data_IF_756115680284
#
_entry.id   IF_756115680284
#
_cell.length_a   1.000
_cell.length_b   1.000
_cell.length_c   1.000
_cell.angle_alpha   90.00
_cell.angle_beta   90.00
_cell.angle_gamma   90.00
#
_symmetry.space_group_name_H-M   'P 1'
#
loop_
_entity.id
_entity.type
_entity.pdbx_description
1 polymer ?
#
# COMPACT_ATOMS: atom_id res chain seq x y z
N UNK A 1 -6.89 -4.72 19.35
CA UNK A 1 -6.91 -4.03 17.78
C UNK A 1 -5.44 -3.28 17.60
N UNK A 2 -4.82 -2.98 18.00
CA UNK A 2 -3.45 -2.12 17.98
C UNK A 2 -2.37 -3.27 17.22
N UNK A 3 -2.52 -4.62 17.48
CA UNK A 3 -1.46 -5.46 16.84
C UNK A 3 -1.69 -5.47 15.35
N UNK A 4 -2.70 -5.69 14.76
CA UNK A 4 -3.29 -5.23 13.48
C UNK A 4 -3.07 -4.28 12.97
N UNK A 5 -2.97 -2.93 13.10
CA UNK A 5 -2.41 -1.72 12.93
C UNK A 5 -0.62 -1.76 12.54
N UNK A 6 -0.07 -2.47 13.12
CA UNK A 6 1.51 -2.67 13.42
C UNK A 6 2.20 -3.75 11.93
N UNK A 7 0.89 -4.69 12.19
CA UNK A 7 1.00 -5.62 10.69
C UNK A 7 0.96 -5.20 9.59
N UNK A 8 -0.06 -3.80 9.37
CA UNK A 8 -0.15 -3.34 8.27
C UNK A 8 0.65 -1.88 8.22
N UNK A 9 0.99 -1.91 8.98
CA UNK A 9 1.90 -0.57 8.71
C UNK A 9 3.63 -1.37 8.05
N UNK A 10 3.98 -2.66 8.51
CA UNK A 10 4.68 -3.80 8.10
C UNK A 10 4.33 -4.23 6.83
N UNK A 11 3.38 -4.67 5.94
CA UNK A 11 2.70 -4.63 4.94
C UNK A 11 3.00 -3.90 4.13
N UNK A 12 2.75 -2.22 4.47
CA UNK A 12 2.94 -0.82 3.61
C UNK A 12 4.37 -0.69 3.43
N UNK A 13 4.95 -0.65 4.23
CA UNK A 13 6.35 -0.82 4.52
C UNK A 13 6.96 -1.76 3.37
N UNK A 14 6.68 -3.15 3.42
CA UNK A 14 7.41 -3.99 2.95
C UNK A 14 6.99 -3.83 0.64
N UNK A 15 5.67 -3.13 1.06
CA UNK A 15 4.89 -3.15 -0.45
C UNK A 15 5.77 -1.85 -0.98
N UNK A 16 6.68 -0.43 -0.15
CA UNK A 16 7.09 0.18 -0.81
C UNK A 16 8.53 -0.45 -0.93
N UNK A 17 9.12 -1.15 -0.24
CA UNK A 17 10.32 -1.79 -0.73
C UNK A 17 10.69 -2.04 -1.93
N UNK A 18 9.80 -2.50 -2.23
CA UNK A 18 9.24 -3.43 -3.80
C UNK A 18 8.99 -2.55 -4.63
N UNK A 19 8.20 -1.43 -4.77
CA UNK A 19 8.63 -1.01 -5.53
C UNK A 19 9.65 0.08 -5.91
N UNK A 20 10.70 0.31 -4.79
CA UNK A 20 11.91 0.57 -4.92
C UNK A 20 12.84 -0.23 -5.92
N UNK A 21 12.78 -1.93 -5.11
CA UNK A 21 13.16 -2.83 -6.17
C UNK A 21 12.64 -2.67 -7.76
N UNK A 22 11.10 -2.56 -7.88
CA UNK A 22 11.32 -2.44 -9.44
C UNK A 22 12.00 -1.17 -10.06
N UNK A 23 11.73 -0.50 -9.05
CA UNK A 23 12.25 0.77 -10.46
C UNK A 23 13.85 0.14 -10.41
N UNK A 24 14.61 0.07 -9.84
CA UNK A 24 16.24 -0.48 -9.40
C UNK A 24 15.96 -1.53 -10.62
N UNK A 25 15.37 -2.64 -11.17
CA UNK A 25 15.24 -3.58 -11.94
C UNK A 25 15.52 -3.34 -12.92
N UNK A 26 14.58 -1.86 -13.67
CA UNK A 26 13.85 -1.28 -14.98
C UNK A 26 15.12 -0.71 -15.21
N UNK A 27 15.90 0.30 -14.08
CA UNK A 27 17.03 1.05 -14.40
C UNK A 27 18.31 0.34 -14.90
N UNK A 28 18.37 -1.07 -14.33
CA UNK A 28 19.31 -2.23 -14.61
C UNK A 28 19.18 -2.80 -16.01
N UNK A 29 17.81 -3.06 -16.02
CA UNK A 29 17.66 -3.25 -17.50
C UNK A 29 17.83 -2.34 -18.83
N UNK A 30 17.66 -0.99 -18.46
CA UNK A 30 18.11 -0.26 -19.54
C UNK A 30 19.62 -0.09 -19.20
N UNK A 31 20.24 0.17 -18.31
CA UNK A 31 21.49 -0.17 -18.41
C UNK A 31 21.92 -1.18 -19.51
N UNK A 32 21.67 -2.48 -19.16
CA UNK A 32 22.34 -3.62 -20.09
C UNK A 32 21.73 -3.34 -21.19
N UNK A 33 20.96 -2.75 -21.74
CA UNK A 33 20.64 -2.48 -23.17
C UNK A 33 21.24 -1.70 -23.82
N UNK A 34 21.65 -0.39 -23.29
CA UNK A 34 22.64 0.45 -23.46
C UNK A 34 24.06 0.34 -23.72
N UNK A 35 24.57 -0.88 -23.35
CA UNK A 35 25.83 -1.69 -23.13
C UNK A 35 26.53 -1.15 -21.84
N UNK A 36 26.16 -0.65 -20.69
CA UNK A 36 26.81 0.11 -19.92
C UNK A 36 26.58 -1.00 -18.41
N UNK A 37 27.82 -2.02 -19.01
CA UNK A 37 27.64 -2.99 -17.80
C UNK A 37 28.27 -2.29 -16.37
N UNK A 38 29.35 -1.51 -16.30
CA UNK A 38 29.12 -0.59 -14.43
C UNK A 38 28.27 -0.29 -14.29
N UNK A 39 26.98 0.30 -14.99
CA UNK A 39 26.34 0.66 -14.45
C UNK A 39 25.07 -0.20 -14.26
N UNK A 40 25.01 -1.27 -14.65
CA UNK A 40 24.12 -2.33 -14.54
C UNK A 40 24.32 -3.20 -13.41
N UNK A 41 25.69 -3.43 -13.18
CA UNK A 41 26.85 -3.81 -11.85
C UNK A 41 26.16 -3.16 -11.17
N UNK A 42 26.46 -2.03 -11.03
CA UNK A 42 25.60 -1.37 -9.10
C UNK A 42 24.59 -1.41 -9.17
N UNK A 43 23.21 -1.26 -10.00
CA UNK A 43 22.27 -1.83 -10.00
C UNK A 43 21.51 -3.48 -9.55
N UNK A 44 22.00 -3.76 -9.75
CA UNK A 44 22.57 -5.42 -9.14
C UNK A 44 22.81 -5.30 -7.69
N UNK A 45 23.80 -4.94 -7.59
CA UNK A 45 24.41 -4.47 -6.14
C UNK A 45 23.19 -4.11 -5.44
N UNK A 46 22.67 -3.06 -5.58
CA UNK A 46 21.70 -2.15 -4.90
C UNK A 46 20.53 -3.07 -4.94
N UNK A 47 19.78 -3.57 -6.22
CA UNK A 47 18.94 -4.93 -5.73
C UNK A 47 19.45 -5.81 -4.68
N UNK A 48 20.24 -6.17 -4.63
CA UNK A 48 20.36 -7.40 -3.76
C UNK A 48 20.67 -6.98 -2.48
N UNK A 49 20.93 -5.94 -2.39
CA UNK A 49 21.02 -5.30 -0.69
C UNK A 49 19.80 -4.84 -0.45
N UNK A 50 18.51 -4.60 -0.96
CA UNK A 50 17.50 -3.92 -1.02
C UNK A 50 16.62 -4.85 -0.68
N UNK A 51 17.07 -6.72 -1.25
CA UNK A 51 16.22 -7.66 -1.13
C UNK A 51 16.38 -8.41 -0.02
N UNK A 52 17.93 -7.88 0.64
CA UNK A 52 17.86 -8.71 2.01
C UNK A 52 17.78 -7.74 3.28
N UNK A 53 17.30 -6.71 3.03
CA UNK A 53 16.67 -5.70 3.77
C UNK A 53 15.27 -5.78 4.19
N UNK A 54 14.64 -6.00 2.60
CA UNK A 54 13.41 -6.78 2.67
C UNK A 54 13.07 -8.06 3.44
N UNK A 55 13.85 -9.06 3.52
CA UNK A 55 13.71 -10.50 4.34
C UNK A 55 14.00 -10.43 6.03
N UNK A 56 14.64 -8.94 6.60
CA UNK A 56 15.17 -8.89 7.48
C UNK A 56 13.71 -7.63 7.82
N UNK A 57 13.30 -7.07 7.24
CA UNK A 57 11.63 -6.66 7.52
C UNK A 57 10.66 -7.72 7.82
N UNK A 58 10.07 -8.56 6.79
CA UNK A 58 9.89 -9.60 7.14
C UNK A 58 9.67 -10.69 8.21
N UNK A 59 11.37 -10.40 8.54
CA UNK A 59 11.69 -11.15 9.62
C UNK A 59 10.70 -10.58 11.06
N UNK A 60 11.36 -9.02 11.04
CA UNK A 60 10.94 -8.23 11.75
C UNK A 60 9.25 -8.70 12.13
N UNK A 61 8.40 -8.35 11.39
CA UNK A 61 6.64 -8.76 11.20
C UNK A 61 6.89 -9.74 11.59
N UNK A 62 7.31 -10.99 11.54
CA UNK A 62 7.09 -12.29 11.96
C UNK A 62 7.47 -12.57 13.34
N UNK A 63 8.81 -11.86 13.74
CA UNK A 63 8.96 -11.72 15.39
C UNK A 63 7.98 -10.79 15.93
N UNK A 64 7.30 -9.72 15.50
CA UNK A 64 6.45 -9.06 16.25
C UNK A 64 5.02 -9.95 15.98
N UNK A 65 4.38 -10.52 15.14
CA UNK A 65 3.55 -11.58 15.28
C UNK A 65 3.39 -12.24 16.40
N UNK A 66 4.61 -13.39 16.65
CA UNK A 66 4.61 -14.20 17.42
C UNK A 66 5.30 -13.68 19.00
N UNK A 67 5.50 -12.15 19.11
CA UNK A 67 4.71 -11.50 20.46
C UNK A 67 3.59 -11.52 20.70
N UNK A 68 3.10 -11.29 20.36
CA UNK A 68 1.23 -10.68 20.37
C UNK A 68 0.86 -12.01 20.74
N UNK A 69 1.05 -13.30 20.01
CA UNK A 69 0.95 -14.54 20.22
C UNK A 69 0.78 -15.64 21.94
N UNK A 70 1.92 -14.89 22.57
CA UNK A 70 2.26 -14.97 23.94
C UNK A 70 1.75 -14.45 25.04
N UNK A 71 0.42 -14.03 25.31
CA UNK A 71 -0.56 -13.47 26.55
C UNK A 71 -0.49 -14.09 27.97
N UNK A 72 -0.66 -13.55 29.12
CA UNK A 72 -1.26 -13.12 29.73
C UNK A 72 -1.82 -11.77 29.83
N UNK A 73 -2.76 -10.94 30.16
CA UNK A 73 -3.51 -9.85 30.51
C UNK A 73 -2.87 -9.00 31.86
N UNK A 74 -3.53 -7.53 30.63
CA UNK A 74 -3.37 -6.53 31.40
C UNK A 74 -2.53 -5.45 31.98
N UNK A 75 -2.23 -3.89 31.84
CA UNK A 75 -2.07 -3.00 32.52
C UNK A 75 -2.00 -1.37 31.39
N UNK A 76 -2.38 -0.34 32.08
CA UNK A 76 -3.03 0.94 31.63
C UNK A 76 -2.70 1.11 30.66
N UNK A 77 -3.72 2.51 29.82
CA UNK A 77 -3.33 3.06 28.82
C UNK A 77 -2.16 4.19 29.11
N UNK A 78 -1.23 4.29 28.77
CA UNK A 78 -0.16 5.89 28.33
C UNK A 78 -0.61 6.33 27.40
N UNK A 79 -1.27 7.40 27.60
CA UNK A 79 -1.12 8.54 26.43
C UNK A 79 0.32 8.93 26.09
N UNK A 80 -0.02 8.82 24.81
CA UNK A 80 1.52 9.16 23.74
C UNK A 80 0.86 10.47 23.10
N UNK A 81 1.39 11.70 23.25
CA UNK A 81 1.46 12.94 22.58
C UNK A 81 1.87 12.33 21.28
N UNK A 82 1.19 12.29 20.33
CA UNK A 82 1.04 12.42 19.02
C UNK A 82 1.13 14.06 18.42
N UNK A 83 2.66 13.99 17.89
CA UNK A 83 2.81 15.42 17.24
C UNK A 83 2.07 15.62 16.36
N UNK A 84 1.15 16.67 16.02
CA UNK A 84 -0.14 17.26 15.81
C UNK A 84 -0.37 17.04 14.22
N UNK A 85 -1.02 16.24 13.41
CA UNK A 85 -1.87 15.56 12.72
C UNK A 85 -2.87 16.85 12.06
N UNK A 86 -2.26 17.10 10.72
CA UNK A 86 -2.64 18.51 9.87
C UNK A 86 -4.30 18.22 10.18
N UNK A 87 -4.71 19.46 10.24
CA UNK A 87 -6.38 19.82 10.75
C UNK A 87 -6.88 19.16 9.87
N UNK A 88 -7.85 18.33 10.20
CA UNK A 88 -9.03 17.48 9.55
C UNK A 88 -9.56 18.13 8.46
N UNK A 89 -9.83 17.65 7.19
CA UNK A 89 -11.03 18.15 6.05
C UNK A 89 -9.43 18.98 5.10
N UNK A 90 -8.54 19.00 5.30
CA UNK A 90 -7.22 19.31 4.15
C UNK A 90 -7.14 18.22 3.20
N UNK A 91 -7.56 16.93 3.73
CA UNK A 91 -7.11 15.55 2.36
C UNK A 91 -8.51 14.85 2.14
N UNK A 92 -8.44 13.94 0.95
CA UNK A 92 -9.37 13.38 0.80
C UNK A 92 -9.38 12.33 1.29
N UNK A 93 -10.68 11.76 2.39
CA UNK A 93 -10.96 10.79 3.26
C UNK A 93 -10.84 9.63 2.13
N UNK A 94 -10.23 8.80 3.38
CA UNK A 94 -9.41 7.10 2.82
C UNK A 94 -11.23 6.70 1.95
N UNK A 95 -12.54 6.76 3.19
CA UNK A 95 -13.63 6.14 2.24
C UNK A 95 -13.99 6.69 0.95
N UNK A 96 -13.56 8.09 0.71
CA UNK A 96 -13.60 8.26 -0.87
C UNK A 96 -12.95 7.53 -1.61
N UNK A 97 -11.74 6.64 -1.42
CA UNK A 97 -11.30 5.91 -2.22
C UNK A 97 -12.12 4.46 -2.61
N UNK A 98 -12.59 3.87 -1.73
CA UNK A 98 -13.43 2.76 -1.67
C UNK A 98 -13.97 2.27 -3.14
N UNK A 99 -14.84 3.51 -3.41
CA UNK A 99 -15.80 2.90 -4.74
C UNK A 99 -15.00 2.91 -5.87
N UNK A 100 -13.82 4.16 -6.06
CA UNK A 100 -12.84 4.21 -7.15
C UNK A 100 -11.84 2.89 -7.31
N UNK A 101 -11.19 2.36 -5.80
CA UNK A 101 -10.38 1.21 -6.32
C UNK A 101 -11.45 -0.19 -6.80
N UNK A 102 -12.38 -0.08 -6.17
CA UNK A 102 -13.81 -1.53 -6.82
C UNK A 102 -13.87 -1.40 -8.05
N UNK A 103 -14.33 0.00 -8.80
CA UNK A 103 -14.60 0.07 -9.80
C UNK A 103 -13.31 0.20 -10.96
N UNK A 104 -12.73 0.86 -10.49
CA UNK A 104 -10.41 0.37 -11.14
C UNK A 104 -10.63 -1.24 -11.73
N UNK A 105 -10.44 -2.35 -10.45
CA UNK A 105 -10.53 -3.23 -10.20
C UNK A 105 -11.82 -4.33 -10.98
N UNK A 106 -13.31 -3.68 -11.21
CA UNK A 106 -13.61 -4.25 -12.37
C UNK A 106 -13.11 -3.72 -13.80
N UNK A 107 -12.91 -2.50 -13.93
CA UNK A 107 -12.57 -2.37 -14.88
C UNK A 107 -11.24 -2.89 -15.63
N UNK A 108 -10.43 -3.44 -14.72
CA UNK A 108 -9.52 -4.21 -15.17
C UNK A 108 -9.84 -5.87 -15.22
N UNK A 109 -10.85 -5.90 -15.60
CA UNK A 109 -11.06 -7.29 -15.25
C UNK A 109 -11.56 -8.57 -14.10
N UNK A 110 -11.39 -7.67 -13.11
CA UNK A 110 -11.45 -8.03 -11.83
C UNK A 110 -9.84 -8.39 -10.69
N UNK A 111 -9.13 -8.07 -11.58
CA UNK A 111 -7.89 -8.33 -10.87
C UNK A 111 -6.99 -7.36 -11.27
N UNK A 112 -5.85 -6.91 -11.16
CA UNK A 112 -4.66 -5.56 -11.73
C UNK A 112 -3.70 -5.47 -10.78
N UNK A 113 -2.08 -5.25 -11.34
CA UNK A 113 -1.26 -4.86 -10.12
C UNK A 113 -1.53 -3.42 -9.64
N UNK A 114 -0.78 -3.39 -8.68
CA UNK A 114 -0.92 -2.13 -7.61
C UNK A 114 -1.05 -1.10 -8.28
N UNK A 115 0.20 -1.00 -9.36
CA UNK A 115 0.54 0.47 -10.35
C UNK A 115 -0.85 1.06 -11.55
N UNK A 116 -1.49 -0.10 -12.22
CA UNK A 116 -2.24 -0.11 -12.62
C UNK A 116 -3.45 0.22 -12.14
N UNK A 117 -3.96 -0.10 -10.71
CA UNK A 117 -4.85 0.08 -10.42
C UNK A 117 -4.94 1.28 -9.97
N UNK A 118 -4.03 1.77 -8.89
CA UNK A 118 -3.50 3.27 -8.30
C UNK A 118 -3.97 4.28 -9.58
N UNK A 119 -3.16 3.84 -10.96
CA UNK A 119 -3.13 5.00 -12.07
C UNK A 119 -4.71 4.98 -12.42
N UNK A 120 -5.33 4.15 -12.78
CA UNK A 120 -6.98 4.45 -12.53
C UNK A 120 -7.49 5.27 -11.51
N UNK A 121 -7.36 4.86 -10.41
CA UNK A 121 -8.07 5.32 -9.03
C UNK A 121 -7.72 6.82 -9.55
N UNK A 122 -6.58 7.36 -9.70
CA UNK A 122 -6.57 8.37 -9.84
C UNK A 122 -6.75 9.26 -10.67
N UNK A 123 -7.07 8.36 -12.27
CA UNK A 123 -8.17 9.53 -13.17
C UNK A 123 -9.52 9.97 -12.51
N UNK A 124 -10.00 8.50 -11.51
CA UNK A 124 -11.39 9.06 -10.95
C UNK A 124 -11.52 9.77 -10.17
N UNK A 125 -10.78 9.75 -9.53
CA UNK A 125 -10.52 10.82 -8.54
C UNK A 125 -9.98 11.95 -8.77
N UNK A 126 -9.59 12.47 -9.83
CA UNK A 126 -8.82 13.48 -10.06
C UNK A 126 -9.56 14.84 -9.65
N UNK A 127 -10.84 15.01 -9.81
CA UNK A 127 -11.40 15.93 -9.46
C UNK A 127 -11.86 16.20 -7.64
N UNK A 128 -11.59 14.98 -7.46
CA UNK A 128 -11.90 14.70 -5.82
C UNK A 128 -10.31 15.14 -4.64
N UNK A 129 -9.64 14.80 -5.33
CA UNK A 129 -8.03 15.10 -5.15
C UNK A 129 -7.72 16.16 -4.76
N UNK A 130 -6.54 16.67 -3.67
CA UNK A 130 -6.78 18.01 -2.87
C UNK A 130 -5.40 18.09 -3.67
N UNK A 131 -4.57 19.79 -3.68
CA UNK A 131 -3.02 19.59 -4.01
C UNK A 131 -2.29 19.20 -2.57
N UNK A 132 -2.96 18.76 -1.09
CA UNK A 132 -2.41 18.26 -0.03
C UNK A 132 -2.52 16.64 -0.43
N UNK A 133 -3.09 15.86 -1.21
CA UNK A 133 -2.86 14.41 -1.70
C UNK A 133 -1.85 14.08 -2.53
N UNK A 134 -1.37 14.95 -3.27
CA UNK A 134 -0.41 14.86 -4.19
C UNK A 134 1.16 15.22 -3.83
N UNK A 135 1.23 15.77 -2.32
CA UNK A 135 2.17 16.38 -1.70
C UNK A 135 3.50 14.97 -1.77
N UNK A 136 4.13 14.98 -1.44
CA UNK A 136 5.14 13.54 -1.52
C UNK A 136 4.97 13.66 0.54
N UNK A 137 5.42 12.22 0.74
CA UNK A 137 5.39 11.84 1.99
C UNK A 137 6.75 12.22 2.30
N UNK A 138 6.95 12.46 3.73
CA UNK A 138 8.07 12.97 4.46
C UNK A 138 9.29 12.05 4.73
N UNK A 139 8.86 10.71 4.77
CA UNK A 139 9.23 9.85 5.12
C UNK A 139 9.47 8.87 3.39
N UNK A 140 9.14 9.81 2.27
CA UNK A 140 9.88 9.12 1.25
C UNK A 140 9.44 10.19 -0.35
N UNK A 141 9.98 11.63 -0.53
CA UNK A 141 9.85 12.09 -1.54
C UNK A 141 9.40 11.78 -2.75
N UNK A 142 9.22 10.43 -3.38
CA UNK A 142 9.06 9.52 -4.44
C UNK A 142 7.92 9.20 -4.28
N UNK A 143 7.60 9.23 -3.09
CA UNK A 143 5.64 8.36 -2.69
C UNK A 143 4.31 9.23 -2.46
N UNK A 144 3.46 9.28 -3.47
CA UNK A 144 2.58 10.59 -3.06
C UNK A 144 1.49 9.92 -2.12
N UNK A 145 1.54 10.82 -1.42
CA UNK A 145 0.17 10.47 0.17
C UNK A 145 -0.72 10.16 -0.33
N UNK A 146 -1.59 9.99 -1.58
CA UNK A 146 -2.97 9.30 -2.02
C UNK A 146 -2.90 8.43 -2.71
N UNK A 147 -1.65 7.93 -2.74
CA UNK A 147 -1.61 6.55 -3.09
C UNK A 147 -1.32 5.54 -1.46
N UNK A 148 -0.71 6.15 -0.78
CA UNK A 148 -0.81 5.33 0.65
C UNK A 148 -2.21 5.58 1.08
N UNK A 149 -2.79 6.74 0.89
CA UNK A 149 -4.01 6.38 1.61
C UNK A 149 -4.91 5.12 0.29
N UNK A 150 -4.91 4.82 -0.35
CA UNK A 150 -5.58 4.05 -1.59
C UNK A 150 -5.05 2.80 -0.83
N UNK A 151 -4.12 2.58 -0.60
CA UNK A 151 -3.67 1.03 0.20
C UNK A 151 -4.03 1.08 1.49
N UNK A 152 -3.87 1.95 1.89
CA UNK A 152 -5.27 1.96 3.29
C UNK A 152 -6.56 1.42 3.54
N UNK A 153 -7.31 2.50 2.21
CA UNK A 153 -8.49 1.86 2.08
C UNK A 153 -8.79 0.85 1.47
N UNK A 154 -7.57 0.10 0.55
CA UNK A 154 -8.11 -1.46 0.25
C UNK A 154 -7.43 -2.42 1.51
N UNK A 155 -6.84 -2.40 2.61
CA UNK A 155 -6.59 -3.08 3.44
C UNK A 155 -7.77 -2.83 4.31
N UNK A 156 -8.39 -2.02 4.19
CA UNK A 156 -9.93 -2.07 4.92
C UNK A 156 -10.54 -2.82 3.89
N UNK A 157 -11.03 -2.50 2.66
CA UNK A 157 -11.63 -3.32 1.70
C UNK A 157 -11.56 -4.80 1.76
N UNK A 158 -10.18 -5.13 2.30
CA UNK A 158 -10.38 -6.74 2.07
C UNK A 158 -10.56 -7.30 3.72
N UNK A 159 -10.54 -6.48 4.78
CA UNK A 159 -10.83 -6.85 6.20
C UNK A 159 -12.04 -7.28 6.28
N UNK A 160 -13.27 -5.88 5.20
CA UNK A 160 -14.85 -6.32 5.04
C UNK A 160 -14.85 -7.24 3.86
N UNK A 161 -13.90 -7.95 3.47
CA UNK A 161 -14.14 -8.80 2.40
C UNK A 161 -14.93 -8.53 1.22
N UNK A 162 -14.21 -6.84 1.17
CA UNK A 162 -14.68 -6.58 -0.51
C UNK A 162 -14.06 -6.33 -1.59
N UNK A 163 -12.65 -7.12 -1.04
CA UNK A 163 -11.62 -7.16 -1.66
C UNK A 163 -10.43 -8.68 -0.93
N UNK A 164 -10.24 -9.79 -2.12
CA UNK A 164 -9.56 -10.59 -1.25
C UNK A 164 -7.92 -10.24 -0.71
N UNK A 165 -8.14 -11.34 0.51
CA UNK A 165 -7.08 -11.44 1.13
C UNK A 165 -5.54 -12.41 0.94
N UNK A 166 -6.31 -13.21 -0.16
CA UNK A 166 -5.09 -14.07 -0.91
C UNK A 166 -4.55 -14.15 -1.91
N UNK A 167 -5.01 -12.66 -2.60
CA UNK A 167 -4.09 -12.53 -3.64
C UNK A 167 -2.38 -12.56 -3.92
N UNK A 168 -1.83 -13.11 -4.95
CA UNK A 168 -0.86 -12.99 -5.32
C UNK A 168 -0.25 -11.42 -4.71
N UNK A 169 1.43 -10.93 -4.45
CA UNK A 169 1.81 -10.36 -4.18
C UNK A 169 2.28 -9.01 -5.86
N UNK A 170 1.95 -7.82 -4.85
CA UNK A 170 1.54 -7.15 -6.08
C UNK A 170 0.45 -6.76 -6.94
N UNK A 171 -0.65 -7.84 -6.68
CA UNK A 171 -1.79 -7.83 -7.36
C UNK A 171 -3.04 -7.59 -6.36
N UNK A 172 -4.02 -6.76 -6.66
CA UNK A 172 -5.03 -6.35 -6.46
C UNK A 172 -5.87 -7.01 -6.81
N UNK A 173 -7.62 -7.55 -6.22
CA UNK A 173 -8.58 -8.83 -6.55
C UNK A 173 -9.97 -8.47 -5.89
N UNK A 174 -10.90 -8.17 -6.61
CA UNK A 174 -12.10 -7.75 -5.84
C UNK A 174 -12.88 -9.10 -5.25
N UNK A 175 -13.29 -9.14 -4.57
CA UNK A 175 -14.16 -10.54 -4.28
C UNK A 175 -15.81 -10.18 -4.72
N UNK A 176 -16.22 -11.64 -4.83
CA UNK A 176 -17.66 -11.18 -4.84
C UNK A 176 -18.89 -10.21 -4.26
N UNK A 177 -18.27 -10.44 -2.88
CA UNK A 177 -19.03 -9.39 -2.54
C UNK A 177 -18.64 -8.14 -2.55
N UNK A 178 -17.20 -7.62 -3.04
CA UNK A 178 -16.86 -6.26 -3.10
C UNK A 178 -18.19 -5.94 -4.85
N UNK A 179 -18.21 -6.87 -5.74
CA UNK A 179 -18.88 -6.68 -7.09
C UNK A 179 -20.13 -6.05 -6.48
N UNK A 180 -20.61 -7.08 -5.67
CA UNK A 180 -22.03 -6.51 -5.00
C UNK A 180 -22.63 -5.50 -4.53
N UNK A 181 -21.38 -4.95 -3.58
CA UNK A 181 -21.63 -3.79 -3.06
C UNK A 181 -21.26 -2.43 -3.90
N UNK A 182 -21.25 -2.62 -5.18
CA UNK A 182 -20.57 -1.71 -6.13
C UNK A 182 -22.44 -1.80 -7.02
N UNK A 183 -23.31 -2.19 -7.06
CA UNK A 183 -24.36 -2.74 -7.65
C UNK A 183 -25.81 -2.02 -6.47
N UNK A 184 -25.17 -2.76 -5.25
CA UNK A 184 -25.50 -1.80 -3.97
C UNK A 184 -25.55 -0.54 -3.89
N UNK A 185 -26.00 0.41 -4.19
CA UNK A 185 -25.53 1.89 -3.74
C UNK A 185 -25.34 2.19 -2.64
N UNK A 186 -26.03 1.33 -1.68
CA UNK A 186 -26.39 1.45 0.10
C UNK A 186 -25.24 1.07 0.76
N UNK A 187 -24.10 0.44 0.32
CA UNK A 187 -23.38 0.12 1.03
C UNK A 187 -21.90 0.16 0.92
N UNK A 188 -21.73 1.82 0.15
CA UNK A 188 -20.63 2.09 0.38
C UNK A 188 -20.71 3.60 0.72
N UNK A 189 -21.49 4.00 2.05
CA UNK A 189 -21.68 5.00 2.64
C UNK A 189 -21.07 4.96 4.33
#
# INVERSE_FOLDING_TARGET
MESNEVNTAFEILLEEIELVANQLNEDGAHAFKEGDYDRARHAIEEATRLADFREKVKALQKEWASLLSKKPQRLKKTVRTVKSRLPRGLRTPEEAFRRPILEALVELGGKGSIGDVLDLVEEKMRAHLTKYDFEPLPSDPKSIRWRNTAQWCRNNLVREGLMKADSPYGIWEISELGRKALQNESALS
#
